data_IF_332307358574
#
_entry.id   IF_332307358574
#
_cell.length_a   1.000
_cell.length_b   1.000
_cell.length_c   1.000
_cell.angle_alpha   90.00
_cell.angle_beta   90.00
_cell.angle_gamma   90.00
#
_symmetry.space_group_name_H-M   'P 1'
#
loop_
_entity.id
_entity.type
_entity.pdbx_description
1 polymer ?
#
# COMPACT_ATOMS: atom_id res chain seq x y z
N UNK A 1 8.94 -8.61 -19.69
CA UNK A 1 9.29 -8.20 -18.48
C UNK A 1 8.12 -7.12 -17.58
N UNK A 2 7.94 -7.32 -16.41
CA UNK A 2 6.70 -7.38 -16.12
C UNK A 2 7.47 -6.03 -15.64
N UNK A 3 7.13 -4.32 -15.78
CA UNK A 3 7.69 -3.55 -14.86
C UNK A 3 7.64 -3.61 -13.64
N UNK A 4 8.51 -3.24 -12.72
CA UNK A 4 8.93 -3.02 -11.51
C UNK A 4 8.36 -1.91 -11.12
N UNK A 5 7.66 -2.05 -10.29
CA UNK A 5 6.48 -0.86 -9.48
C UNK A 5 7.52 0.10 -8.64
N UNK A 6 7.78 1.43 -9.26
CA UNK A 6 8.62 2.08 -8.55
C UNK A 6 8.04 2.47 -7.20
N UNK A 7 9.08 1.82 -6.33
CA UNK A 7 8.76 2.50 -4.57
C UNK A 7 8.37 3.92 -4.72
N UNK A 8 7.44 4.45 -4.34
CA UNK A 8 6.93 5.76 -3.74
C UNK A 8 8.05 6.73 -3.42
N UNK A 9 8.57 7.66 -3.85
CA UNK A 9 9.38 8.75 -2.34
C UNK A 9 8.51 9.21 -1.53
N UNK A 10 8.59 9.56 -0.42
CA UNK A 10 7.84 10.93 0.35
C UNK A 10 7.08 11.95 -0.05
N UNK A 11 7.51 12.26 -0.76
CA UNK A 11 7.12 13.44 -1.49
C UNK A 11 6.57 13.05 -3.16
N UNK A 12 6.34 12.09 -3.81
CA UNK A 12 6.01 11.41 -4.63
C UNK A 12 4.46 11.21 -4.51
N UNK A 13 3.64 11.93 -5.33
CA UNK A 13 2.29 11.87 -5.57
C UNK A 13 1.86 11.24 -6.03
N UNK A 14 2.20 9.36 -6.70
CA UNK A 14 1.98 8.80 -7.44
C UNK A 14 2.91 7.54 -6.75
N UNK A 15 1.97 6.41 -7.06
CA UNK A 15 2.93 4.83 -6.94
C UNK A 15 2.40 4.86 -5.63
N UNK A 16 2.07 5.70 -4.24
CA UNK A 16 2.16 4.90 -3.21
C UNK A 16 0.33 4.17 -2.87
N UNK A 17 -0.12 4.58 -3.78
CA UNK A 17 -1.57 3.79 -3.64
C UNK A 17 -1.75 2.30 -3.06
N UNK A 18 -0.91 1.55 -3.56
CA UNK A 18 -0.56 -0.11 -3.03
C UNK A 18 0.23 0.12 -1.54
N UNK A 19 0.81 1.00 -1.07
CA UNK A 19 1.17 1.13 0.05
C UNK A 19 0.38 1.96 0.91
N UNK A 20 -0.46 2.37 0.39
CA UNK A 20 -1.30 2.84 1.73
C UNK A 20 -2.42 1.77 1.82
N UNK A 21 -2.47 0.73 0.61
CA UNK A 21 -3.91 -0.14 0.79
C UNK A 21 -3.47 -1.30 2.06
N UNK A 22 -1.63 -1.81 1.72
CA UNK A 22 -1.01 -2.37 2.81
C UNK A 22 -1.33 -1.83 4.06
N UNK A 23 -1.29 -0.27 4.47
CA UNK A 23 -0.83 0.15 5.64
C UNK A 23 -2.45 0.15 6.26
N UNK A 24 -3.52 0.50 5.31
CA UNK A 24 -5.20 0.66 6.13
C UNK A 24 -5.80 -0.28 5.89
N UNK A 25 -5.93 -1.78 4.75
CA UNK A 25 -6.53 -2.33 4.53
C UNK A 25 -6.53 -3.78 5.74
N UNK A 26 -7.70 -4.13 6.09
CA UNK A 26 -7.35 -5.76 6.78
C UNK A 26 -6.76 -6.53 5.81
N UNK A 27 -7.83 -6.82 4.06
CA UNK A 27 -7.86 -7.41 3.24
C UNK A 27 -7.75 -6.37 2.23
N UNK A 28 -6.58 -6.64 0.68
CA UNK A 28 -6.94 -5.88 -0.25
C UNK A 28 -6.38 -7.36 -1.55
N UNK A 29 -7.13 -6.60 -2.50
CA UNK A 29 -6.67 -7.61 -4.17
C UNK A 29 -7.46 -6.87 -5.06
N UNK A 30 -6.69 -7.18 -6.14
CA UNK A 30 -7.02 -7.22 -7.42
C UNK A 30 -7.81 -7.98 -8.09
N UNK A 31 -8.70 -7.80 -8.55
CA UNK A 31 -9.55 -8.73 -9.99
C UNK A 31 -9.73 -8.02 -11.05
N UNK A 32 -8.50 -8.55 -11.93
CA UNK A 32 -8.54 -8.39 -13.93
C UNK A 32 -9.15 -8.72 -14.26
N UNK A 33 -9.95 -8.39 -14.80
CA UNK A 33 -10.93 -8.72 -16.10
C UNK A 33 -10.72 -8.25 -17.33
N UNK A 34 -11.25 -8.53 -18.65
CA UNK A 34 -10.75 -8.01 -20.57
C UNK A 34 -10.79 -6.56 -20.32
N UNK A 35 -9.30 -6.08 -19.82
CA UNK A 35 -9.41 -4.44 -20.49
C UNK A 35 -9.61 -3.69 -19.17
N UNK A 36 -10.28 -4.22 -17.68
CA UNK A 36 -10.66 -3.78 -16.67
C UNK A 36 -9.95 -4.45 -15.68
N UNK A 37 -9.33 -3.47 -14.81
CA UNK A 37 -8.67 -3.43 -13.47
C UNK A 37 -9.91 -2.81 -11.90
N UNK A 38 -10.27 -3.84 -11.20
CA UNK A 38 -11.46 -3.87 -9.84
C UNK A 38 -10.44 -3.57 -8.79
N UNK A 39 -10.03 -2.67 -7.76
CA UNK A 39 -9.46 -3.03 -6.77
C UNK A 39 -10.19 -2.94 -5.51
N UNK A 40 -9.99 -3.78 -4.69
CA UNK A 40 -11.17 -3.87 -3.41
C UNK A 40 -10.29 -3.99 -2.61
N UNK A 41 -11.07 -3.25 -1.22
CA UNK A 41 -9.95 -3.68 -0.08
C UNK A 41 -11.30 -3.49 1.33
N UNK A 42 -11.05 -4.16 2.50
CA UNK A 42 -11.61 -4.12 3.63
C UNK A 42 -11.02 -3.43 4.76
N UNK A 43 -11.88 -2.62 5.20
CA UNK A 43 -11.77 -1.92 6.21
C UNK A 43 -11.57 -2.19 7.69
N UNK A 44 -10.97 -2.27 8.82
CA UNK A 44 -11.55 -2.34 9.85
C UNK A 44 -12.93 -1.54 10.30
N UNK A 45 -13.87 -2.40 10.84
CA UNK A 45 -15.12 -1.29 11.55
C UNK A 45 -14.43 -0.48 12.13
N UNK A 46 -15.56 0.34 12.50
CA UNK A 46 -14.99 1.54 13.61
C UNK A 46 -14.83 0.80 14.85
N UNK A 47 -13.93 0.76 15.11
CA UNK A 47 -13.10 0.00 16.49
C UNK A 47 -12.19 -0.62 16.35
N UNK A 48 -11.73 -1.08 15.14
CA UNK A 48 -10.65 -2.19 14.73
C UNK A 48 -8.96 -1.47 13.96
N UNK A 49 -9.41 -0.36 13.63
CA UNK A 49 -7.86 0.86 13.24
C UNK A 49 -7.21 1.34 14.72
N UNK A 50 -7.77 1.35 15.58
CA UNK A 50 -6.99 1.59 17.19
C UNK A 50 -5.74 0.79 17.19
N UNK A 51 -4.62 1.66 16.74
CA UNK A 51 -3.42 0.94 17.09
C UNK A 51 -2.89 -0.77 16.18
N UNK A 52 -2.71 -0.66 15.10
CA UNK A 52 -1.70 -1.26 14.29
C UNK A 52 -0.50 0.51 14.27
N UNK A 53 -0.07 0.46 14.67
CA UNK A 53 1.72 0.63 15.08
C UNK A 53 2.12 0.46 14.14
N UNK A 54 2.70 1.26 13.05
CA UNK A 54 3.57 0.80 11.82
C UNK A 54 5.15 0.88 12.76
N UNK A 55 5.32 -0.62 13.14
CA UNK A 55 6.28 -0.88 13.83
C UNK A 55 7.52 -1.40 12.27
N UNK A 56 8.17 -0.89 11.98
CA UNK A 56 9.87 -1.63 11.39
C UNK A 56 10.00 -1.66 10.01
N UNK A 57 9.58 -0.97 8.75
CA UNK A 57 10.97 -0.78 8.18
C UNK A 57 11.25 0.70 7.47
N UNK A 58 11.62 1.85 7.78
CA UNK A 58 11.75 2.52 7.41
C UNK A 58 13.55 2.68 8.34
N UNK A 59 14.55 1.31 8.28
CA UNK A 59 15.80 1.45 8.53
C UNK A 59 16.47 1.89 7.64
N UNK A 60 17.37 2.60 7.20
CA UNK A 60 19.13 2.73 6.74
C UNK A 60 18.95 2.80 4.89
N UNK A 61 18.25 4.39 4.64
CA UNK A 61 20.13 4.57 3.62
C UNK A 61 19.40 5.85 3.97
N UNK A 62 20.32 6.81 4.89
CA UNK A 62 20.90 7.83 4.89
C UNK A 62 22.67 6.82 5.31
N UNK A 63 23.12 6.58 3.56
CA UNK A 63 24.46 6.70 3.67
C UNK A 63 25.41 7.95 3.07
N UNK A 64 26.06 8.34 3.54
CA UNK A 64 26.68 10.04 2.98
C UNK A 64 26.66 10.02 1.55
#
# INVERSE_FOLDING_TARGET
MPGRCRAAAADDETGRGLALLDAVAVRWGVDEGPGTKTVWCELPGEGAAGMRSPGSAHEASTVR
#
